data_IF_464764810196
#
_entry.id   IF_464764810196
#
_cell.length_a   1.000
_cell.length_b   1.000
_cell.length_c   1.000
_cell.angle_alpha   90.00
_cell.angle_beta   90.00
_cell.angle_gamma   90.00
#
_symmetry.space_group_name_H-M   'P 1'
#
loop_
_entity.id
_entity.type
_entity.pdbx_description
1 polymer ?
#
# COMPACT_ATOMS: atom_id res chain seq x y z
N UNK A 1 26.13 -7.61 -0.23
CA UNK A 1 25.92 -8.77 -0.63
C UNK A 1 24.45 -8.92 -1.15
N UNK A 2 23.79 -8.70 -2.39
CA UNK A 2 22.18 -8.89 -2.75
C UNK A 2 21.96 -10.50 -2.87
N UNK A 3 21.21 -11.44 -1.97
CA UNK A 3 20.56 -12.30 -2.69
C UNK A 3 19.06 -12.19 -4.04
N UNK A 4 20.10 -12.17 -5.02
CA UNK A 4 19.26 -12.62 -5.94
C UNK A 4 17.82 -13.82 -5.98
N UNK A 5 16.81 -13.65 -6.02
CA UNK A 5 16.03 -14.73 -5.79
C UNK A 5 15.11 -14.59 -7.12
N UNK A 6 14.76 -15.84 -7.65
CA UNK A 6 13.98 -16.32 -8.77
C UNK A 6 12.45 -16.35 -8.36
N UNK A 7 11.77 -16.35 -9.19
CA UNK A 7 10.28 -16.61 -9.46
C UNK A 7 9.60 -18.07 -8.57
N UNK A 8 8.93 -18.02 -8.23
CA UNK A 8 8.32 -19.44 -6.98
C UNK A 8 9.17 -19.47 -5.92
N UNK A 9 10.03 -18.65 -5.37
CA UNK A 9 10.93 -19.39 -4.17
C UNK A 9 10.06 -18.61 -2.86
N UNK A 10 10.12 -19.50 -1.87
CA UNK A 10 9.84 -19.31 -0.75
C UNK A 10 11.00 -19.25 0.17
N UNK A 11 11.00 -17.87 1.27
CA UNK A 11 11.81 -17.74 2.17
C UNK A 11 11.10 -18.09 3.34
N UNK A 12 11.59 -19.47 4.22
CA UNK A 12 10.79 -19.26 5.50
C UNK A 12 11.69 -19.22 6.52
N UNK A 13 11.39 -18.66 7.66
CA UNK A 13 11.91 -18.05 8.90
C UNK A 13 12.31 -16.52 8.61
N UNK A 14 13.19 -16.27 10.12
CA UNK A 14 13.57 -15.10 10.43
C UNK A 14 14.65 -14.69 9.51
N UNK A 15 14.59 -13.56 8.51
CA UNK A 15 15.53 -13.18 7.97
C UNK A 15 16.20 -11.99 8.86
N UNK A 16 17.54 -11.57 9.54
CA UNK A 16 18.21 -10.62 9.76
C UNK A 16 19.44 -9.86 8.99
N UNK A 17 19.79 -8.90 9.68
CA UNK A 17 21.14 -8.24 9.17
C UNK A 17 20.59 -6.98 8.89
N UNK A 18 22.04 -6.55 7.99
CA UNK A 18 22.36 -4.91 7.44
C UNK A 18 21.88 -5.16 5.81
N UNK A 19 21.26 -6.37 5.64
CA UNK A 19 21.14 -6.77 3.93
C UNK A 19 19.94 -6.25 3.38
N UNK A 20 20.26 -6.01 1.88
CA UNK A 20 18.75 -5.42 1.30
C UNK A 20 18.57 -6.61 0.10
N UNK A 21 17.31 -7.17 0.16
CA UNK A 21 16.52 -8.12 -0.44
C UNK A 21 16.32 -7.14 -1.67
N UNK A 22 16.58 -8.03 -3.35
CA UNK A 22 16.30 -7.56 -4.26
C UNK A 22 15.68 -8.07 -5.32
N UNK A 23 14.57 -8.31 -5.24
CA UNK A 23 13.35 -9.28 -5.66
C UNK A 23 13.42 -8.53 -7.94
N UNK A 24 13.36 -9.58 -8.33
CA UNK A 24 13.78 -9.97 -10.05
C UNK A 24 12.46 -10.98 -10.09
N UNK A 25 12.75 -10.61 -11.84
CA UNK A 25 11.65 -11.41 -12.82
C UNK A 25 10.00 -11.47 -12.21
N UNK A 26 9.25 -11.75 -12.99
CA UNK A 26 7.84 -11.75 -13.24
C UNK A 26 6.77 -12.19 -12.10
N UNK A 27 7.99 -13.54 -11.55
CA UNK A 27 6.93 -14.65 -10.55
C UNK A 27 6.50 -13.95 -9.43
N UNK A 28 6.72 -14.67 -8.09
CA UNK A 28 5.96 -14.19 -6.84
C UNK A 28 7.09 -15.07 -6.08
N UNK A 29 7.51 -14.11 -5.20
CA UNK A 29 8.47 -14.48 -3.52
C UNK A 29 7.18 -14.35 -2.61
N UNK A 30 7.20 -15.38 -1.96
CA UNK A 30 6.71 -15.64 -0.65
C UNK A 30 7.50 -15.56 0.43
N UNK A 31 7.35 -14.57 1.39
CA UNK A 31 7.91 -14.29 2.76
C UNK A 31 7.16 -14.88 3.89
N UNK A 32 7.44 -15.87 4.43
CA UNK A 32 6.67 -16.04 5.55
C UNK A 32 6.93 -15.73 7.51
N UNK A 33 8.14 -15.05 7.40
CA UNK A 33 8.52 -14.99 8.02
C UNK A 33 7.99 -13.13 8.98
N UNK A 34 8.57 -12.79 9.69
CA UNK A 34 8.30 -11.70 10.52
C UNK A 34 9.89 -11.33 10.43
N UNK A 35 10.22 -10.13 10.01
CA UNK A 35 12.21 -10.09 9.46
C UNK A 35 12.40 -9.08 10.05
N UNK A 36 13.58 -8.86 10.34
CA UNK A 36 14.38 -7.63 10.77
C UNK A 36 15.31 -7.27 10.24
N UNK A 37 15.60 -7.50 8.86
CA UNK A 37 16.66 -6.98 8.23
C UNK A 37 16.59 -5.40 7.81
N UNK A 38 17.06 -4.74 7.67
CA UNK A 38 17.31 -3.24 7.88
C UNK A 38 17.66 -2.38 6.53
N UNK A 39 18.68 -3.22 5.40
CA UNK A 39 18.90 -3.15 4.75
C UNK A 39 17.75 -2.54 2.84
N UNK A 40 16.49 -2.88 3.51
CA UNK A 40 15.36 -2.93 2.64
C UNK A 40 15.18 -3.72 1.96
N UNK A 41 13.68 -3.39 0.61
CA UNK A 41 13.51 -4.50 -0.14
C UNK A 41 13.42 -3.55 -1.64
N UNK A 42 14.38 -3.81 -2.48
CA UNK A 42 13.44 -3.29 -3.66
C UNK A 42 12.80 -4.59 -4.80
N UNK A 43 11.90 -4.00 -5.16
CA UNK A 43 11.25 -4.98 -5.98
C UNK A 43 11.40 -4.17 -8.01
N UNK A 44 11.72 -4.80 -8.22
CA UNK A 44 12.05 -4.78 -9.21
C UNK A 44 10.99 -5.32 -10.54
N UNK A 45 10.42 -6.06 -10.21
CA UNK A 45 9.01 -6.55 -10.93
C UNK A 45 8.60 -7.97 -10.21
N UNK A 46 6.98 -7.99 -10.76
CA UNK A 46 6.41 -9.19 -10.05
C UNK A 46 5.89 -9.21 -8.59
N UNK A 47 6.07 -10.30 -7.63
CA UNK A 47 5.15 -9.95 -6.73
C UNK A 47 6.15 -10.28 -5.36
N UNK A 48 5.74 -9.57 -4.50
CA UNK A 48 6.13 -10.23 -3.32
C UNK A 48 4.96 -10.53 -2.27
N UNK A 49 4.51 -11.62 -2.11
CA UNK A 49 3.40 -12.39 -1.02
C UNK A 49 4.41 -12.57 0.42
N UNK A 50 3.67 -11.68 1.38
CA UNK A 50 4.25 -11.89 2.77
C UNK A 50 3.00 -12.32 3.74
N UNK A 51 3.76 -12.57 4.94
CA UNK A 51 3.19 -13.12 6.12
C UNK A 51 2.49 -11.67 6.69
N UNK A 52 1.03 -11.54 6.78
CA UNK A 52 0.72 -10.46 7.16
C UNK A 52 1.31 -10.04 8.60
N UNK A 53 1.49 -8.96 9.29
CA UNK A 53 2.41 -8.35 10.24
C UNK A 53 1.72 -8.30 11.09
N UNK A 54 2.34 -7.93 12.59
CA UNK A 54 0.96 -7.07 13.57
C UNK A 54 0.71 -5.83 13.58
N UNK A 55 -0.28 -5.39 14.10
CA UNK A 55 -1.34 -4.08 13.88
C UNK A 55 0.33 -3.53 14.89
N UNK A 56 0.71 -2.40 15.13
CA UNK A 56 2.01 -1.58 15.67
C UNK A 56 3.41 -2.12 16.08
N UNK A 57 2.93 -3.39 15.40
CA UNK A 57 4.61 -3.68 15.06
C UNK A 57 5.40 -2.50 14.17
N UNK A 58 6.59 -2.37 14.87
CA UNK A 58 7.79 -2.10 14.08
C UNK A 58 8.43 -2.91 13.61
N UNK A 59 8.30 -4.52 13.38
CA UNK A 59 9.40 -5.26 12.94
C UNK A 59 8.30 -5.69 11.68
N UNK A 60 8.38 -5.49 10.56
CA UNK A 60 7.29 -5.93 9.48
C UNK A 60 8.08 -7.62 8.65
N UNK A 61 6.84 -7.95 8.37
CA UNK A 61 7.12 -8.51 7.16
C UNK A 61 8.18 -8.69 5.89
N UNK A 62 8.08 -8.05 5.40
CA UNK A 62 8.79 -6.83 4.62
C UNK A 62 10.25 -6.14 5.31
N UNK A 63 11.42 -6.47 6.51
CA UNK A 63 11.78 -6.61 7.59
C UNK A 63 11.82 -4.91 7.85
N UNK A 64 12.81 -3.96 8.49
CA UNK A 64 12.69 -3.03 8.61
C UNK A 64 12.79 -1.61 8.15
N UNK A 65 13.49 -1.79 6.89
CA UNK A 65 14.34 -0.66 5.88
C UNK A 65 12.83 -0.32 4.25
N UNK A 66 13.21 0.40 4.21
CA UNK A 66 12.38 0.87 2.67
C UNK A 66 12.29 -0.03 1.73
N UNK A 67 10.43 -0.01 1.79
CA UNK A 67 10.63 -1.13 0.29
C UNK A 67 10.72 0.35 -1.17
N UNK A 68 11.44 -0.51 -1.66
CA UNK A 68 11.12 0.51 -3.18
C UNK A 68 10.68 -0.25 -3.90
N UNK A 69 9.39 0.01 -5.00
CA UNK A 69 8.46 -0.80 -5.87
C UNK A 69 9.07 0.06 -7.15
N UNK A 70 9.32 -0.23 -7.82
CA UNK A 70 9.61 -0.32 -9.42
C UNK A 70 8.02 -0.86 -10.54
N UNK A 71 8.22 -0.32 -11.81
CA UNK A 71 7.19 -0.87 -12.55
C UNK A 71 7.03 -1.96 -12.63
N UNK A 72 5.73 -2.70 -12.84
CA UNK A 72 5.08 -3.76 -12.66
C UNK A 72 5.41 -4.89 -11.69
N UNK A 73 6.07 -4.16 -10.16
CA UNK A 73 5.41 -4.70 -9.28
C UNK A 73 4.50 -4.84 -8.31
N UNK A 74 4.80 -5.94 -7.45
CA UNK A 74 3.10 -5.81 -6.65
C UNK A 74 3.65 -6.59 -5.15
N UNK A 75 2.67 -6.34 -4.16
CA UNK A 75 2.64 -6.79 -3.08
C UNK A 75 1.10 -7.34 -2.72
N UNK A 76 1.25 -8.33 -1.77
CA UNK A 76 -0.43 -8.72 -0.92
C UNK A 76 0.44 -9.81 -0.15
N UNK A 77 -0.72 -9.63 0.87
CA UNK A 77 -0.63 -10.60 1.83
C UNK A 77 -0.78 -11.96 1.73
N UNK A 78 -0.23 -12.99 2.10
CA UNK A 78 -0.34 -14.56 2.51
C UNK A 78 -1.79 -14.71 3.48
N UNK A 79 -1.55 -13.66 4.63
CA UNK A 79 -3.11 -13.17 5.74
C UNK A 79 -4.41 -13.14 4.75
N UNK A 80 -5.38 -13.75 4.63
CA UNK A 80 -6.45 -13.77 4.23
C UNK A 80 -7.42 -12.88 4.80
N UNK A 81 -7.13 -12.76 6.28
CA UNK A 81 -7.95 -11.59 7.33
C UNK A 81 -6.89 -10.31 7.18
N UNK A 82 -5.96 -9.73 7.86
CA UNK A 82 -5.58 -8.71 8.19
C UNK A 82 -4.24 -9.07 7.70
N UNK A 83 -3.43 -7.56 7.00
CA UNK A 83 -2.55 -7.44 6.56
C UNK A 83 -1.12 -6.22 7.23
N UNK A 84 -1.09 -5.97 8.01
CA UNK A 84 -0.30 -5.20 8.70
C UNK A 84 1.50 -4.91 8.06
N UNK A 85 1.59 -3.78 7.18
CA UNK A 85 2.93 -3.18 6.77
C UNK A 85 3.16 -2.03 7.55
N UNK A 86 4.60 -1.90 8.07
CA UNK A 86 4.66 -1.24 8.66
C UNK A 86 6.16 -0.09 8.04
N UNK A 87 6.45 -0.53 6.94
CA UNK A 87 7.11 -0.22 6.24
C UNK A 87 7.13 0.95 5.49
N UNK A 88 8.11 2.14 5.63
CA UNK A 88 8.16 3.48 4.21
C UNK A 88 8.10 2.41 2.82
N UNK A 89 6.92 3.04 1.92
CA UNK A 89 7.40 2.72 0.70
C UNK A 89 7.73 3.94 -0.71
N UNK A 90 8.69 3.39 -1.41
CA UNK A 90 9.00 4.45 -2.33
C UNK A 90 8.55 3.96 -3.72
N UNK A 91 7.63 4.52 -4.47
CA UNK A 91 7.11 4.15 -5.33
C UNK A 91 7.68 5.26 -6.96
N UNK A 92 8.51 4.19 -7.79
CA UNK A 92 9.23 4.60 -9.27
C UNK A 92 8.90 4.15 -10.03
N UNK A 93 7.17 3.51 -10.24
CA UNK A 93 6.95 2.45 -11.48
C UNK A 93 5.30 2.81 -10.97
N UNK A 94 4.61 2.27 -12.14
CA UNK A 94 3.29 1.59 -11.90
C UNK A 94 3.04 0.10 -11.27
N UNK A 95 2.71 0.14 -10.02
CA UNK A 95 3.36 -0.72 -8.86
C UNK A 95 1.85 -1.32 -8.53
N UNK A 96 1.45 -2.27 -8.12
CA UNK A 96 -0.44 -2.43 -7.37
C UNK A 96 0.53 -3.06 -5.72
N UNK A 97 -0.55 -2.24 -4.85
CA UNK A 97 -0.67 -2.81 -3.16
C UNK A 97 -2.04 -3.37 -3.20
N UNK A 98 -1.39 -5.05 -2.55
CA UNK A 98 -2.75 -5.68 -2.01
C UNK A 98 -3.40 -5.63 -3.35
N UNK A 99 -2.58 -6.68 -4.44
CA UNK A 99 -3.52 -6.95 -5.82
C UNK A 99 -4.37 -8.42 -5.35
N UNK A 100 -5.70 -8.03 -5.48
CA UNK A 100 -6.30 -9.22 -5.57
C UNK A 100 -6.70 -10.15 -3.99
N UNK A 101 -6.52 -9.47 -3.05
CA UNK A 101 -6.28 -9.45 -1.33
C UNK A 101 -7.59 -9.24 -1.39
N UNK A 102 -8.43 -10.21 -0.20
CA UNK A 102 -9.39 -9.41 0.34
C UNK A 102 -9.98 -8.95 2.12
N UNK A 103 -8.39 -9.41 2.53
CA UNK A 103 -8.52 -8.74 3.42
C UNK A 103 -8.97 -7.07 4.36
N UNK A 104 -8.42 -6.93 5.63
CA UNK A 104 -8.30 -5.30 5.72
C UNK A 104 -6.87 -5.13 5.82
N UNK A 105 -6.01 -4.39 5.49
CA UNK A 105 -4.92 -3.80 5.11
C UNK A 105 -4.34 -2.87 5.83
N UNK A 106 -3.38 -2.96 6.66
CA UNK A 106 -2.92 -1.26 6.72
C UNK A 106 -1.54 -1.26 6.69
N UNK A 107 -1.33 0.22 6.19
CA UNK A 107 0.20 0.50 5.67
C UNK A 107 0.19 1.84 6.57
N UNK A 108 0.73 1.40 7.69
CA UNK A 108 1.35 2.81 8.63
C UNK A 108 2.53 3.32 8.79
N UNK A 109 3.81 2.86 7.40
CA UNK A 109 4.65 3.67 7.33
C UNK A 109 4.47 4.72 6.10
N UNK A 110 5.09 5.48 5.11
CA UNK A 110 4.65 6.66 4.61
C UNK A 110 5.06 5.95 3.35
N UNK A 111 4.26 6.64 2.33
CA UNK A 111 4.55 6.70 0.84
C UNK A 111 4.87 7.89 0.33
N UNK A 112 5.97 7.41 -0.37
CA UNK A 112 6.92 8.78 -1.43
C UNK A 112 7.18 8.40 -2.49
N UNK A 113 7.38 9.85 -3.49
CA UNK A 113 8.01 9.30 -4.65
C UNK A 113 6.70 9.47 -5.78
N UNK A 114 6.87 9.28 -7.05
CA UNK A 114 5.85 9.90 -8.39
C UNK A 114 5.33 8.81 -9.21
N UNK A 115 6.12 7.55 -9.11
CA UNK A 115 5.17 6.81 -9.31
C UNK A 115 3.46 6.21 -9.15
N UNK A 116 2.82 5.29 -10.04
CA UNK A 116 1.44 5.28 -10.04
C UNK A 116 1.15 3.90 -9.10
N UNK A 117 0.32 4.05 -8.27
CA UNK A 117 -0.15 3.35 -7.16
C UNK A 117 -1.79 2.61 -7.70
N UNK A 118 -1.74 1.21 -8.03
CA UNK A 118 -3.04 0.38 -8.02
C UNK A 118 -3.13 -0.09 -6.49
N UNK A 119 -4.25 0.20 -5.84
CA UNK A 119 -5.14 -0.92 -5.31
C UNK A 119 -6.35 -1.77 -5.93
N UNK A 120 -5.94 -2.86 -5.94
CA UNK A 120 -7.35 -4.50 -6.07
C UNK A 120 -7.26 -4.71 -5.22
N UNK A 121 -7.35 -4.23 -3.56
CA UNK A 121 -7.74 -4.63 -2.77
C UNK A 121 -9.20 -4.73 -2.29
N UNK A 122 -10.16 -6.01 -2.04
CA UNK A 122 -10.84 -6.00 -0.40
C UNK A 122 -12.63 -6.08 -1.18
N UNK A 123 -12.96 -6.94 -0.28
CA UNK A 123 -14.55 -6.72 -1.04
C UNK A 123 -15.52 -6.57 0.57
N UNK A 124 -14.13 -6.23 1.53
CA UNK A 124 -15.08 -6.13 3.12
C UNK A 124 -13.99 -5.28 4.04
N UNK A 125 -12.41 -5.86 3.95
CA UNK A 125 -11.59 -5.19 4.94
C UNK A 125 -11.37 -3.84 4.81
N UNK A 126 -11.13 -3.94 3.74
CA UNK A 126 -10.21 -1.95 3.19
C UNK A 126 -8.70 -2.36 3.16
N UNK A 127 -8.16 -0.75 2.69
CA UNK A 127 -6.95 -0.61 3.16
C UNK A 127 -6.83 0.66 3.64
N UNK A 128 -6.14 0.85 4.93
CA UNK A 128 -6.07 1.57 5.96
C UNK A 128 -4.20 2.40 5.32
N UNK A 129 -4.55 3.27 5.40
CA UNK A 129 -3.17 4.65 5.47
C UNK A 129 -3.40 5.04 6.54
N UNK A 130 -1.83 5.11 7.25
CA UNK A 130 -1.94 6.23 8.49
C UNK A 130 -0.49 6.72 8.71
N UNK A 131 0.61 6.55 7.55
CA UNK A 131 1.53 7.38 7.19
C UNK A 131 1.39 8.97 7.51
N UNK A 132 3.15 9.44 6.87
CA UNK A 132 3.27 10.84 6.62
C UNK A 132 3.33 10.27 5.12
N UNK A 133 2.22 10.71 4.37
CA UNK A 133 2.43 10.52 3.18
C UNK A 133 2.60 11.96 2.55
N UNK A 134 2.77 12.76 2.38
CA UNK A 134 2.56 14.57 2.21
C UNK A 134 4.30 14.70 1.06
N UNK A 135 4.84 13.75 0.82
CA UNK A 135 5.60 13.66 -0.16
C UNK A 135 5.65 12.61 -1.37
N UNK A 136 4.36 11.92 -1.18
CA UNK A 136 4.15 11.08 -2.10
C UNK A 136 3.26 12.28 -3.70
N UNK A 137 3.71 12.28 -4.67
CA UNK A 137 3.18 12.89 -5.91
C UNK A 137 3.11 12.31 -6.98
N UNK A 138 2.70 11.25 -6.87
CA UNK A 138 2.45 10.48 -7.85
C UNK A 138 0.39 10.34 -8.08
N UNK A 139 -0.01 8.62 -8.51
CA UNK A 139 -0.87 8.53 -8.63
C UNK A 139 -1.65 7.47 -7.73
N UNK A 140 -2.33 7.68 -6.73
CA UNK A 140 -3.30 6.43 -6.16
C UNK A 140 -4.68 6.13 -7.25
N UNK A 141 -4.86 5.57 -7.39
CA UNK A 141 -5.80 4.53 -8.12
C UNK A 141 -6.12 3.56 -7.37
N UNK A 142 -7.88 3.46 -6.79
CA UNK A 142 -8.59 2.08 -6.09
C UNK A 142 -9.69 1.51 -7.44
N UNK A 143 -9.15 0.79 -7.79
CA UNK A 143 -10.13 0.42 -9.12
C UNK A 143 -11.42 -1.24 -8.79
N UNK A 144 -11.78 -1.02 -9.03
CA UNK A 144 -13.50 -1.35 -8.73
C UNK A 144 -13.41 -3.25 -8.91
N UNK A 145 -13.26 -4.61 -8.77
CA UNK A 145 -13.63 -5.40 -8.52
C UNK A 145 -14.56 -6.09 -7.91
N UNK A 146 -15.10 -5.28 -7.06
CA UNK A 146 -15.85 -6.08 -5.88
C UNK A 146 -17.45 -5.27 -5.64
N UNK A 147 -17.29 -4.42 -5.50
CA UNK A 147 -17.91 -3.28 -5.67
C UNK A 147 -18.94 -2.98 -3.89
N UNK A 148 -17.25 -2.96 -3.54
CA UNK A 148 -17.29 -2.53 -1.62
C UNK A 148 -16.32 -2.07 -1.61
N UNK A 149 -14.99 -1.77 -2.07
CA UNK A 149 -13.85 -1.47 -2.31
C UNK A 149 -13.81 -0.56 -0.98
N UNK A 150 -13.02 -0.46 0.17
CA UNK A 150 -12.94 0.69 1.00
C UNK A 150 -11.35 0.91 1.17
N UNK A 151 -11.20 2.92 1.40
CA UNK A 151 -9.90 3.40 1.88
C UNK A 151 -10.56 3.91 2.67
N UNK A 152 -9.49 4.16 4.16
CA UNK A 152 -9.31 4.63 5.14
C UNK A 152 -8.10 5.53 5.05
N UNK A 153 -8.53 6.62 5.32
CA UNK A 153 -7.32 7.69 5.43
C UNK A 153 -7.79 8.10 6.76
N UNK A 154 -6.91 7.67 7.82
CA UNK A 154 -6.79 8.28 9.36
C UNK A 154 -6.25 9.50 9.90
N UNK A 155 -5.68 10.23 8.79
CA UNK A 155 -5.35 11.71 9.53
C UNK A 155 -4.96 12.39 8.57
N UNK A 156 -4.91 13.75 8.49
CA UNK A 156 -4.41 14.60 7.62
C UNK A 156 -3.28 14.74 6.30
N UNK A 157 -2.49 13.63 7.03
CA UNK A 157 -1.61 13.66 6.97
C UNK A 157 -1.32 12.14 5.67
N UNK A 158 -1.91 11.27 6.02
CA UNK A 158 -2.14 9.95 5.40
C UNK A 158 -2.86 10.03 3.91
N UNK A 159 -3.53 11.23 3.55
CA UNK A 159 -3.58 11.74 2.40
C UNK A 159 -2.26 12.16 1.29
N UNK A 160 -2.57 13.20 0.57
CA UNK A 160 -1.41 13.72 -0.49
C UNK A 160 -2.12 14.98 -0.84
N UNK A 161 -2.16 15.99 -0.60
CA UNK A 161 -2.13 16.79 -1.54
C UNK A 161 -1.28 17.13 -2.99
N UNK A 162 -0.33 16.63 -2.57
CA UNK A 162 0.12 16.54 -4.29
C UNK A 162 0.26 15.50 -5.18
N UNK A 163 -0.56 14.17 -4.95
CA UNK A 163 -0.68 13.33 -5.63
C UNK A 163 -1.92 12.92 -6.16
N UNK A 164 -2.55 12.98 -6.81
CA UNK A 164 -3.91 12.47 -7.89
C UNK A 164 -4.76 11.31 -7.30
N UNK A 165 -5.55 11.18 -7.12
CA UNK A 165 -6.46 10.62 -5.89
C UNK A 165 -7.70 10.07 -6.94
N UNK A 166 -7.63 8.47 -7.67
CA UNK A 166 -9.05 8.11 -8.25
C UNK A 166 -9.26 7.37 -7.66
N UNK A 167 -10.55 7.61 -7.00
CA UNK A 167 -11.27 6.59 -6.31
C UNK A 167 -12.30 6.04 -7.31
N UNK A 168 -12.33 4.76 -8.12
CA UNK A 168 -12.91 4.52 -8.40
C UNK A 168 -14.08 3.42 -7.91
N UNK A 169 -15.26 4.91 -7.29
CA UNK A 169 -16.09 4.14 -6.44
C UNK A 169 -17.39 4.22 -6.88
N UNK A 170 -18.27 3.95 -7.46
CA UNK A 170 -19.77 4.02 -8.09
C UNK A 170 -20.40 3.65 -6.47
N UNK A 171 -19.93 4.80 -5.96
CA UNK A 171 -20.14 5.10 -4.09
C UNK A 171 -21.24 4.25 -3.44
N UNK A 172 -20.82 2.89 -3.81
CA UNK A 172 -21.67 1.99 -2.49
C UNK A 172 -21.37 1.95 -1.10
N UNK A 173 -22.27 2.46 -0.85
CA UNK A 173 -21.89 3.02 0.81
C UNK A 173 -20.56 2.98 1.53
N UNK A 174 -19.91 2.52 1.49
CA UNK A 174 -18.29 2.33 2.42
C UNK A 174 -17.49 2.76 1.91
N UNK A 175 -16.92 4.24 1.57
CA UNK A 175 -15.69 4.68 1.69
C UNK A 175 -15.52 5.38 2.68
N UNK A 176 -15.21 5.08 3.58
CA UNK A 176 -15.13 5.78 5.23
C UNK A 176 -13.57 6.42 5.02
N UNK A 177 -13.51 8.05 4.86
CA UNK A 177 -12.31 9.14 5.13
C UNK A 177 -12.82 9.69 6.76
N UNK A 178 -11.91 9.02 7.84
CA UNK A 178 -12.22 9.44 9.42
C UNK A 178 -11.62 10.27 9.61
N UNK A 179 -10.46 11.20 8.79
CA UNK A 179 -9.61 12.99 8.77
C UNK A 179 -9.03 12.89 7.75
N UNK A 180 -8.76 13.97 6.90
CA UNK A 180 -7.87 14.21 6.42
C UNK A 180 -7.55 15.40 4.91
N UNK A 181 -7.03 15.23 4.01
CA UNK A 181 -6.90 16.22 3.28
C UNK A 181 -6.70 14.95 2.02
N UNK A 182 -7.81 14.69 1.37
CA UNK A 182 -7.62 13.83 0.30
C UNK A 182 -7.26 14.23 -1.31
N UNK A 183 -7.37 15.29 -1.33
CA UNK A 183 -6.14 15.61 -2.78
C UNK A 183 -6.50 17.28 -2.86
N UNK A 184 -5.00 17.98 -3.27
CA UNK A 184 -5.29 19.24 -4.15
C UNK A 184 -5.71 19.34 -5.59
N UNK A 185 -6.72 19.88 -6.30
CA UNK A 185 -6.83 20.17 -7.63
C UNK A 185 -7.03 21.57 -8.20
N UNK A 186 -5.82 22.47 -9.03
CA UNK A 186 -5.90 23.81 -9.35
C UNK A 186 -6.36 24.49 -8.38
N UNK A 187 -5.81 24.25 -7.26
CA UNK A 187 -6.23 25.19 -5.81
C UNK A 187 -7.65 24.74 -4.99
N UNK A 188 -8.86 23.84 -5.05
CA UNK A 188 -9.70 23.39 -4.46
C UNK A 188 -8.89 21.97 -4.16
N UNK A 189 -8.48 21.91 -2.79
CA UNK A 189 -8.50 20.86 -1.80
C UNK A 189 -9.71 20.73 -1.18
N UNK A 190 -10.29 19.22 -0.76
CA UNK A 190 -11.49 18.74 -0.22
C UNK A 190 -11.08 18.18 0.64
N UNK A 191 -11.61 19.29 1.86
CA UNK A 191 -11.34 18.87 3.39
C UNK A 191 -12.66 17.99 3.63
N UNK A 192 -11.96 16.59 4.11
CA UNK A 192 -13.11 15.68 4.23
C UNK A 192 -12.93 15.73 5.76
N UNK A 193 -14.47 17.08 6.14
CA UNK A 193 -14.93 17.17 7.50
C UNK A 193 -16.06 15.86 7.22
N UNK A 194 -16.16 15.10 7.02
CA UNK A 194 -16.91 13.98 7.59
C UNK A 194 -17.26 13.03 8.87
N UNK A 195 -17.93 13.53 9.53
CA UNK A 195 -18.93 12.88 10.53
C UNK A 195 -19.60 11.56 10.13
N UNK A 196 -18.83 10.56 10.80
CA UNK A 196 -19.50 8.96 10.56
C UNK A 196 -20.42 8.97 9.23
N UNK A 197 -20.80 8.41 8.59
CA UNK A 197 -21.29 8.09 7.20
C UNK A 197 -22.06 8.62 6.24
N UNK A 198 -20.98 9.87 6.29
CA UNK A 198 -20.88 10.49 4.90
C UNK A 198 -20.08 10.20 3.47
N UNK A 199 -21.34 9.88 2.48
CA UNK A 199 -20.87 10.04 0.82
C UNK A 199 -20.25 10.88 0.53
N UNK A 200 -18.70 11.26 -0.32
CA UNK A 200 -18.02 11.35 -1.09
C UNK A 200 -19.31 11.67 -2.34
N UNK A 201 -20.10 12.53 -2.75
CA UNK A 201 -20.28 11.95 -4.21
C UNK A 201 -19.16 13.12 -4.72
N UNK A 202 -18.64 12.25 -5.60
CA UNK A 202 -17.83 13.28 -6.60
C UNK A 202 -16.50 12.40 -7.59
N UNK A 203 -17.11 12.24 -8.66
CA UNK A 203 -15.63 11.99 -9.25
C UNK A 203 -15.15 13.10 -9.79
N UNK A 204 -14.27 13.88 -9.10
CA UNK A 204 -13.28 14.90 -9.55
C UNK A 204 -12.56 14.11 -10.54
N UNK A 205 -12.89 14.15 -11.98
CA UNK A 205 -11.64 14.45 -13.06
C UNK A 205 -11.67 15.93 -13.42
N UNK A 206 -10.53 16.39 -13.22
CA UNK A 206 -9.58 17.46 -14.40
C UNK A 206 -8.62 16.89 -14.04
#
# INVERSE_FOLDING_TARGET
>A
MYRSILPGEQLKGLLSGGYAINKRGVGTLVMEGLNTYNGGTIINGGQIRYLGGENGSVNGPLGTGTIIMKNGSSISSTDDTNSFLPNNIEVEGNVYLWNGWTGYGKLSGNIKGSGNITYEGSSYGGLELSGDNSEYTGTFTAIRRSSRQRLFITNASAGSAKAAWFLDANFSRDSHIESGILACVSGICIPCTCTDDDRLVGSLIV
#
